data_IF_375072454043
#
_entry.id   IF_375072454043
#
_cell.length_a   1.000
_cell.length_b   1.000
_cell.length_c   1.000
_cell.angle_alpha   90.00
_cell.angle_beta   90.00
_cell.angle_gamma   90.00
#
_symmetry.space_group_name_H-M   'P 1'
#
loop_
_entity.id
_entity.type
_entity.pdbx_description
1 polymer ?
#
# COMPACT_ATOMS: atom_id res chain seq x y z
N UNK A 1 33.72 8.02 -11.41
CA UNK A 1 32.66 7.48 -10.26
C UNK A 1 31.41 8.09 -10.53
N UNK A 2 31.14 7.04 -10.72
CA UNK A 2 29.22 7.65 -10.98
C UNK A 2 27.90 8.03 -9.97
N UNK A 3 27.79 9.61 -9.52
CA UNK A 3 27.56 10.41 -8.79
C UNK A 3 25.90 9.52 -8.37
N UNK A 4 26.45 9.32 -7.09
CA UNK A 4 25.18 8.42 -6.23
C UNK A 4 24.01 9.89 -6.43
N UNK A 5 22.95 9.76 -7.41
CA UNK A 5 21.70 11.31 -7.21
C UNK A 5 20.89 10.48 -5.56
N UNK A 6 21.35 11.42 -4.77
CA UNK A 6 20.79 11.76 -3.11
C UNK A 6 19.61 11.82 -4.09
N UNK A 7 18.76 10.45 -3.95
CA UNK A 7 16.78 10.64 -4.28
C UNK A 7 16.34 11.94 -2.83
N UNK A 8 16.48 13.08 -2.95
CA UNK A 8 15.99 14.71 -2.30
C UNK A 8 14.80 13.92 -1.34
N UNK A 9 15.10 14.07 0.15
CA UNK A 9 13.83 14.31 0.72
C UNK A 9 12.73 14.87 0.75
N UNK A 10 12.42 15.49 -0.41
CA UNK A 10 11.10 15.41 -1.09
C UNK A 10 9.79 14.98 -1.53
N UNK A 11 10.00 13.55 -1.20
CA UNK A 11 8.87 12.55 -1.98
C UNK A 11 8.37 12.16 -0.37
N UNK A 12 8.79 12.33 0.78
CA UNK A 12 7.79 11.77 1.96
C UNK A 12 6.50 12.62 1.71
N UNK A 13 5.52 11.81 1.78
CA UNK A 13 4.20 13.13 1.77
C UNK A 13 4.31 13.36 3.05
N UNK A 14 3.04 14.51 3.36
CA UNK A 14 2.77 14.81 4.57
C UNK A 14 3.44 14.49 6.51
N UNK A 15 4.26 15.50 6.68
CA UNK A 15 4.81 14.53 8.03
C UNK A 15 3.81 13.73 9.01
N UNK A 16 2.36 14.24 8.95
CA UNK A 16 1.16 13.54 9.76
C UNK A 16 0.59 12.66 8.66
N UNK A 17 0.98 12.34 7.57
CA UNK A 17 0.42 10.73 6.89
C UNK A 17 1.15 9.59 7.23
N UNK A 18 0.44 8.42 8.04
CA UNK A 18 0.78 7.41 8.60
C UNK A 18 1.37 6.59 7.91
N UNK A 19 1.19 7.00 6.62
CA UNK A 19 1.92 5.51 5.32
C UNK A 19 3.41 6.64 4.76
N UNK A 20 3.84 7.80 5.14
CA UNK A 20 4.92 8.89 4.49
C UNK A 20 6.34 8.09 5.43
N UNK A 21 6.03 7.13 6.25
CA UNK A 21 7.65 6.76 6.37
C UNK A 21 7.58 4.81 6.10
N UNK A 22 6.40 4.44 7.21
CA UNK A 22 5.74 2.57 6.34
C UNK A 22 4.53 3.03 5.56
N UNK A 23 4.90 2.12 4.43
CA UNK A 23 3.97 1.74 3.46
C UNK A 23 3.04 0.65 3.95
N UNK A 24 1.93 0.41 3.76
CA UNK A 24 0.61 -0.62 4.44
C UNK A 24 1.06 -1.88 3.85
N UNK A 25 0.96 -2.61 5.05
CA UNK A 25 1.31 -4.04 5.28
C UNK A 25 0.07 -5.00 3.92
N UNK A 26 0.42 -5.21 2.81
CA UNK A 26 -0.82 -5.73 2.13
C UNK A 26 -1.29 -6.96 2.39
N UNK A 27 0.27 -7.82 3.24
CA UNK A 27 0.09 -9.20 3.34
C UNK A 27 -1.40 -9.22 4.90
N UNK A 28 -0.45 -8.49 5.77
CA UNK A 28 -1.75 -7.99 7.33
C UNK A 28 -3.20 -7.69 6.76
N UNK A 29 -3.26 -6.78 5.99
CA UNK A 29 -4.68 -6.42 5.26
C UNK A 29 -5.12 -7.94 4.43
N UNK A 30 -4.59 -8.64 3.52
CA UNK A 30 -4.91 -9.58 2.91
C UNK A 30 -5.39 -11.13 4.22
N UNK A 31 -4.99 -11.13 5.37
CA UNK A 31 -5.47 -11.76 5.94
C UNK A 31 -6.45 -11.53 7.11
N UNK A 32 -6.56 -10.08 7.23
CA UNK A 32 -7.74 -9.30 7.85
C UNK A 32 -9.26 -9.62 6.67
N UNK A 33 -8.90 -8.81 5.45
CA UNK A 33 -10.02 -8.79 4.44
C UNK A 33 -10.30 -9.87 3.59
N UNK A 34 -10.87 -10.81 3.61
CA UNK A 34 -11.17 -12.19 2.64
C UNK A 34 -11.23 -11.36 1.11
N UNK A 35 -12.53 -10.34 1.35
CA UNK A 35 -12.57 -9.75 0.28
C UNK A 35 -11.16 -8.81 -0.51
N UNK A 36 -10.17 -8.52 -0.07
CA UNK A 36 -9.12 -8.07 -0.55
C UNK A 36 -7.99 -8.63 -0.50
N UNK A 37 -7.77 -10.14 -0.21
CA UNK A 37 -7.10 -11.05 -0.28
C UNK A 37 -6.86 -11.74 -1.59
N UNK A 38 -7.52 -11.57 -2.37
CA UNK A 38 -7.88 -12.18 -4.14
C UNK A 38 -7.41 -10.71 -5.06
N UNK A 39 -7.05 -9.86 -4.48
CA UNK A 39 -6.60 -8.95 -5.10
C UNK A 39 -4.78 -9.00 -4.75
N UNK A 40 -4.35 -9.48 -4.00
CA UNK A 40 -2.99 -9.21 -3.22
C UNK A 40 -2.41 -10.86 -4.45
N UNK A 41 -1.26 -10.50 -4.73
CA UNK A 41 -0.17 -11.61 -5.50
C UNK A 41 1.08 -11.52 -5.04
N UNK A 42 1.72 -12.98 -4.35
CA UNK A 42 3.00 -12.95 -4.35
C UNK A 42 3.77 -12.84 -5.49
N UNK A 43 5.06 -11.63 -5.63
CA UNK A 43 6.25 -11.97 -6.05
C UNK A 43 7.43 -11.70 -5.74
N UNK A 44 8.17 -12.83 -5.60
CA UNK A 44 9.32 -13.41 -4.65
C UNK A 44 9.46 -12.86 -3.39
N UNK A 45 7.99 -13.52 -2.76
CA UNK A 45 7.81 -13.46 -1.58
C UNK A 45 7.17 -12.32 -0.87
N UNK A 46 7.17 -10.89 -2.00
CA UNK A 46 6.29 -9.89 -1.63
C UNK A 46 5.04 -9.78 -2.15
N UNK A 47 4.13 -9.55 -1.24
CA UNK A 47 2.95 -8.83 -1.69
C UNK A 47 2.65 -7.65 -2.19
N UNK A 48 2.12 -8.05 -3.17
CA UNK A 48 1.81 -6.86 -4.22
C UNK A 48 0.74 -6.96 -4.83
N UNK A 49 0.11 -5.67 -5.41
CA UNK A 49 -1.34 -5.66 -6.05
C UNK A 49 -1.21 -5.12 -7.44
N UNK A 50 -2.32 -5.72 -8.20
CA UNK A 50 -1.84 -4.93 -9.58
C UNK A 50 -3.10 -3.44 -9.82
N UNK A 51 -2.07 -2.79 -9.73
CA UNK A 51 -2.27 -1.11 -10.11
C UNK A 51 -3.28 -0.86 -11.09
N UNK A 52 -3.25 -2.19 -12.56
CA UNK A 52 -4.36 -2.06 -14.04
C UNK A 52 -5.59 -2.42 -13.88
N UNK A 53 -5.64 -3.14 -12.27
CA UNK A 53 -6.84 -3.67 -11.76
C UNK A 53 -7.51 -2.28 -11.11
N UNK A 54 -8.96 -1.68 -11.20
CA UNK A 54 -9.89 -1.00 -10.76
C UNK A 54 -10.27 -1.57 -9.43
N UNK A 55 -10.64 -2.77 -9.80
CA UNK A 55 -11.48 -3.50 -8.47
C UNK A 55 -10.25 -3.56 -7.36
N UNK A 56 -9.10 -4.34 -7.64
CA UNK A 56 -8.02 -4.47 -6.64
C UNK A 56 -7.73 -2.52 -6.20
N UNK A 57 -7.51 -1.96 -7.13
CA UNK A 57 -7.48 -0.15 -6.37
C UNK A 57 -9.04 0.16 -5.44
N UNK A 58 -9.77 -0.24 -5.80
CA UNK A 58 -10.70 0.15 -4.93
C UNK A 58 -10.78 -0.23 -3.68
N UNK A 59 -10.73 -1.67 -3.90
CA UNK A 59 -10.77 -2.63 -2.46
C UNK A 59 -9.61 -2.69 -1.52
N UNK A 60 -8.54 -1.70 -2.37
CA UNK A 60 -7.08 -1.75 -0.93
C UNK A 60 -7.72 -0.01 -0.18
N UNK A 61 -8.18 1.11 -1.23
CA UNK A 61 -9.05 2.30 -0.73
C UNK A 61 -10.03 1.87 0.28
N UNK A 62 -11.14 1.19 -0.13
CA UNK A 62 -12.11 0.70 0.85
C UNK A 62 -10.85 0.32 2.39
N UNK A 63 -10.52 -0.89 1.98
CA UNK A 63 -9.78 -1.38 3.45
C UNK A 63 -9.06 -0.66 3.96
N UNK A 64 -8.54 0.62 3.24
CA UNK A 64 -7.72 1.32 3.76
C UNK A 64 -8.73 2.38 5.21
N UNK A 65 -10.00 2.70 4.10
CA UNK A 65 -10.54 3.93 4.88
C UNK A 65 -10.89 3.01 6.21
N UNK A 66 -11.64 1.73 5.78
CA UNK A 66 -12.20 0.83 7.04
C UNK A 66 -11.30 0.72 8.16
N UNK A 67 -9.79 0.45 7.99
CA UNK A 67 -8.78 -0.04 8.97
C UNK A 67 -8.30 0.79 9.95
N UNK A 68 -8.23 2.04 8.99
CA UNK A 68 -7.28 3.31 9.72
C UNK A 68 -8.25 4.21 10.22
N UNK A 69 -9.23 4.28 9.53
CA UNK A 69 -10.34 5.47 9.85
C UNK A 69 -11.86 5.17 10.34
N UNK A 70 -11.92 3.95 10.09
CA UNK A 70 -13.46 3.42 10.55
C UNK A 70 -14.31 3.87 9.57
N UNK A 71 -14.36 4.45 8.58
CA UNK A 71 -15.30 4.93 7.56
C UNK A 71 -15.59 3.88 6.29
N UNK A 72 -17.09 3.76 6.04
CA UNK A 72 -17.84 2.67 5.49
C UNK A 72 -17.89 3.20 4.90
#
# INVERSE_FOLDING_TARGET
>A
MPSKRRRTDQSRGHPRNKYSERAPDFRHLASLYPSFRSFVFYSNGKPRIDWTDFNATRELTRVLLVHDHGIH
#
